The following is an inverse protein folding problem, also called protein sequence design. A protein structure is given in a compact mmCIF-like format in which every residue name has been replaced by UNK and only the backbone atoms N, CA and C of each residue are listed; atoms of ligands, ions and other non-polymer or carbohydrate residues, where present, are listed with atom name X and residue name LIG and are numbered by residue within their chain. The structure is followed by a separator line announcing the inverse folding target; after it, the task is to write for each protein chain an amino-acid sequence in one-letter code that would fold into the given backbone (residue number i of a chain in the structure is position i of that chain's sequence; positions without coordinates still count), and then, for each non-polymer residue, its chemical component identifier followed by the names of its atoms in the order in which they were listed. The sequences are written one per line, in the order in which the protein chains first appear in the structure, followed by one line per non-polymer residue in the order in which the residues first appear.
data_IF_725272057643
#
_entry.id   IF_725272057643
#
_cell.length_a   1.000
_cell.length_b   1.000
_cell.length_c   1.000
_cell.angle_alpha   90.00
_cell.angle_beta   90.00
_cell.angle_gamma   90.00
#
_symmetry.space_group_name_H-M   'P 1'
#
loop_
_entity.id
_entity.type
_entity.pdbx_description
1 polymer ?
#
# COMPACT_ATOMS: atom_id res chain seq x y z
N UNK A 1 -28.26 29.27 -18.31
CA UNK A 1 -29.38 29.64 -19.58
C UNK A 1 -30.41 30.50 -19.24
N UNK A 2 -30.47 31.74 -19.25
CA UNK A 2 -31.13 32.76 -18.54
C UNK A 2 -31.68 33.79 -19.73
N UNK A 3 -32.84 34.52 -20.22
CA UNK A 3 -33.23 35.13 -20.64
C UNK A 3 -33.41 34.46 -22.13
N UNK A 4 -34.98 34.33 -22.00
CA UNK A 4 -35.63 34.71 -23.45
C UNK A 4 -37.32 35.25 -23.02
N UNK A 5 -37.40 35.44 -21.32
CA UNK A 5 -38.71 35.35 -20.88
C UNK A 5 -39.53 36.85 -19.86
N UNK A 6 -38.15 37.63 -19.79
CA UNK A 6 -38.12 38.97 -19.21
C UNK A 6 -38.94 40.09 -20.10
N UNK A 7 -38.25 39.54 -21.38
CA UNK A 7 -39.21 40.68 -22.51
C UNK A 7 -40.32 40.74 -22.83
N UNK A 8 -41.01 39.46 -23.05
CA UNK A 8 -42.41 39.26 -23.11
C UNK A 8 -43.55 39.65 -21.79
N UNK A 9 -43.00 39.89 -20.47
CA UNK A 9 -43.70 39.83 -19.53
C UNK A 9 -43.38 41.89 -19.53
N UNK A 10 -42.91 42.52 -19.82
CA UNK A 10 -42.08 43.91 -19.60
C UNK A 10 -42.48 44.29 -21.15
N UNK A 11 -42.59 43.55 -22.42
CA UNK A 11 -43.39 44.13 -23.64
C UNK A 11 -45.19 44.46 -23.10
N UNK A 12 -45.43 42.85 -22.48
CA UNK A 12 -46.86 43.23 -21.92
C UNK A 12 -47.15 44.37 -21.25
N UNK A 13 -46.45 44.50 -20.19
CA UNK A 13 -46.67 45.61 -19.29
C UNK A 13 -46.44 46.90 -19.73
N UNK A 14 -45.50 46.81 -20.81
CA UNK A 14 -45.53 48.16 -21.83
C UNK A 14 -46.27 48.94 -22.54
N UNK A 15 -46.49 47.65 -23.04
CA UNK A 15 -48.02 47.32 -24.27
C UNK A 15 -49.62 48.12 -23.24
N UNK A 16 -49.58 47.55 -22.16
CA UNK A 16 -50.60 48.09 -21.25
C UNK A 16 -50.58 49.18 -20.84
N UNK A 17 -49.38 49.73 -20.27
CA UNK A 17 -49.21 51.55 -19.86
C UNK A 17 -48.85 52.09 -21.12
N UNK A 18 -48.66 51.81 -22.47
CA UNK A 18 -48.82 52.62 -23.64
C UNK A 18 -50.27 52.63 -24.23
N UNK A 19 -50.72 51.66 -24.24
CA UNK A 19 -52.47 51.88 -24.38
C UNK A 19 -52.90 52.27 -23.68
N UNK A 20 -52.88 52.55 -22.07
CA UNK A 20 -53.53 53.45 -20.75
C UNK A 20 -53.00 55.23 -21.66
N UNK A 21 -51.91 55.08 -21.75
CA UNK A 21 -51.47 56.25 -21.97
C UNK A 21 -52.26 57.07 -23.20
N UNK A 22 -52.47 56.18 -24.44
CA UNK A 22 -52.74 56.73 -25.44
C UNK A 22 -54.91 56.83 -25.07
N UNK A 23 -55.35 56.03 -24.39
CA UNK A 23 -56.83 56.23 -24.26
C UNK A 23 -56.88 57.81 -22.60
N UNK A 24 -55.68 58.08 -22.50
CA UNK A 24 -55.80 59.36 -21.33
C UNK A 24 -55.79 60.26 -22.50
N UNK A 25 -54.49 60.30 -23.38
CA UNK A 25 -54.89 61.46 -24.70
C UNK A 25 -56.56 61.64 -25.75
N UNK A 26 -57.23 60.59 -25.76
CA UNK A 26 -58.51 60.57 -26.66
C UNK A 26 -59.66 60.83 -25.11
N UNK A 27 -59.07 61.65 -24.37
CA UNK A 27 -59.67 62.18 -23.67
C UNK A 27 -60.75 63.35 -23.29
N UNK A 28 -59.85 64.43 -23.92
CA UNK A 28 -59.27 65.75 -23.59
C UNK A 28 -60.39 66.38 -24.77
N UNK A 29 -61.35 65.74 -25.36
CA UNK A 29 -62.06 66.81 -26.60
C UNK A 29 -63.49 66.35 -26.36
N UNK A 30 -64.61 67.72 -25.96
CA UNK A 30 -65.79 67.27 -26.19
C UNK A 30 -66.93 67.06 -25.47
N UNK A 31 -67.42 68.17 -24.17
CA UNK A 31 -68.61 68.30 -23.43
C UNK A 31 -70.07 67.71 -24.19
N UNK A 32 -70.11 66.61 -23.27
CA UNK A 32 -71.77 67.20 -23.22
C UNK A 32 -71.60 65.62 -22.60
N UNK A 33 -73.48 65.49 -21.70
CA UNK A 33 -73.64 64.10 -20.56
C UNK A 33 -73.91 62.49 -21.14
N UNK A 34 -74.06 63.00 -22.86
CA UNK A 34 -74.01 61.67 -23.64
C UNK A 34 -72.66 61.02 -24.19
N UNK A 35 -71.66 62.03 -24.01
CA UNK A 35 -70.10 61.69 -24.35
C UNK A 35 -69.67 61.51 -22.93
N UNK A 36 -70.09 61.52 -22.01
CA UNK A 36 -69.61 60.93 -20.52
C UNK A 36 -69.74 59.65 -20.45
N UNK A 37 -71.00 58.62 -20.49
CA UNK A 37 -71.53 57.83 -20.65
C UNK A 37 -70.86 56.84 -21.45
N UNK A 38 -70.64 57.20 -22.82
CA UNK A 38 -70.12 56.73 -24.01
C UNK A 38 -68.62 56.54 -23.58
N UNK A 39 -67.95 57.60 -23.06
CA UNK A 39 -66.59 57.52 -21.96
C UNK A 39 -66.23 56.63 -21.30
N UNK A 40 -67.06 56.46 -20.39
CA UNK A 40 -67.38 55.29 -19.40
C UNK A 40 -67.81 53.79 -19.77
N UNK A 41 -68.04 53.82 -20.38
CA UNK A 41 -68.43 52.62 -20.98
C UNK A 41 -67.07 51.81 -22.06
N UNK A 42 -66.51 52.65 -22.70
CA UNK A 42 -65.43 52.36 -23.51
C UNK A 42 -64.29 51.88 -22.91
N UNK A 43 -63.99 52.97 -20.93
CA UNK A 43 -63.16 52.43 -20.34
C UNK A 43 -63.07 51.32 -19.45
N UNK A 44 -64.60 50.98 -19.32
CA UNK A 44 -65.38 49.36 -18.59
C UNK A 44 -64.84 48.54 -19.74
N UNK A 45 -64.89 48.53 -21.04
CA UNK A 45 -64.72 47.65 -22.30
C UNK A 45 -63.24 47.55 -22.57
N UNK A 46 -62.05 48.67 -22.10
CA UNK A 46 -60.81 48.52 -22.33
C UNK A 46 -60.34 47.44 -21.21
N UNK A 47 -60.66 48.05 -19.97
CA UNK A 47 -60.41 47.38 -18.81
C UNK A 47 -60.40 46.04 -18.86
N UNK A 48 -61.66 45.65 -19.40
CA UNK A 48 -62.12 44.01 -19.68
C UNK A 48 -61.21 43.49 -20.75
N UNK A 49 -60.60 44.08 -21.30
CA UNK A 49 -59.65 43.28 -22.69
C UNK A 49 -58.44 43.65 -21.90
N UNK A 50 -58.02 44.50 -21.12
CA UNK A 50 -56.73 44.54 -20.63
C UNK A 50 -56.72 43.45 -19.53
N UNK A 51 -57.72 43.59 -18.87
CA UNK A 51 -57.76 42.18 -17.77
C UNK A 51 -57.96 40.82 -17.90
N UNK A 52 -58.56 40.38 -19.21
CA UNK A 52 -58.46 39.48 -19.74
C UNK A 52 -57.58 38.54 -20.54
N UNK A 53 -56.35 39.99 -20.73
CA UNK A 53 -55.25 39.86 -21.62
C UNK A 53 -54.26 39.31 -20.35
N UNK A 54 -54.20 39.75 -19.58
CA UNK A 54 -53.18 39.43 -18.06
C UNK A 54 -53.51 38.48 -17.36
N UNK A 55 -54.61 37.55 -17.53
CA UNK A 55 -55.46 36.86 -16.78
C UNK A 55 -55.12 35.77 -17.90
N UNK A 56 -54.89 35.67 -18.89
CA UNK A 56 -54.21 34.75 -20.13
C UNK A 56 -53.47 34.28 -20.19
N UNK A 57 -52.41 35.45 -19.98
CA UNK A 57 -51.26 35.61 -19.92
C UNK A 57 -50.95 35.11 -18.65
N UNK A 58 -50.96 35.76 -17.24
CA UNK A 58 -50.46 34.70 -16.06
C UNK A 58 -50.71 33.56 -15.85
N UNK A 59 -52.07 32.79 -16.73
CA UNK A 59 -52.69 31.65 -16.42
C UNK A 59 -51.89 30.95 -17.19
N UNK A 60 -51.35 31.36 -18.39
CA UNK A 60 -50.33 30.92 -19.72
C UNK A 60 -49.40 30.62 -18.72
N UNK A 61 -48.23 31.64 -18.52
CA UNK A 61 -46.85 31.62 -17.67
C UNK A 61 -46.66 31.02 -16.27
N UNK A 62 -47.54 31.64 -15.42
CA UNK A 62 -47.05 31.13 -14.25
C UNK A 62 -46.80 29.76 -13.86
N UNK A 63 -48.26 28.71 -14.05
CA UNK A 63 -47.87 27.27 -13.91
C UNK A 63 -46.33 26.74 -13.95
N UNK A 64 -46.01 26.70 -15.32
CA UNK A 64 -44.70 26.04 -15.74
C UNK A 64 -43.47 26.46 -14.58
N UNK A 65 -43.85 27.49 -14.70
CA UNK A 65 -42.33 28.57 -13.08
C UNK A 65 -42.19 27.43 -12.09
N UNK A 66 -43.59 27.25 -11.43
CA UNK A 66 -43.83 27.10 -10.34
C UNK A 66 -43.63 25.29 -10.19
N UNK A 67 -44.30 24.67 -11.59
CA UNK A 67 -44.04 23.16 -11.60
C UNK A 67 -42.58 22.73 -11.99
N UNK A 68 -41.32 23.71 -12.69
CA UNK A 68 -40.27 23.56 -12.80
C UNK A 68 -39.49 23.77 -11.39
N UNK A 69 -39.58 24.67 -10.99
CA UNK A 69 -38.88 24.73 -9.35
C UNK A 69 -39.57 23.55 -8.38
N UNK A 70 -40.65 23.35 -8.68
CA UNK A 70 -40.84 22.37 -7.60
C UNK A 70 -40.30 20.97 -8.10
N UNK A 71 -40.22 21.10 -9.16
CA UNK A 71 -39.48 19.71 -9.71
C UNK A 71 -37.93 19.53 -9.41
N UNK A 72 -37.49 20.85 -9.54
CA UNK A 72 -36.13 21.38 -9.17
C UNK A 72 -35.45 20.55 -7.72
N UNK A 73 -36.52 21.20 -7.19
CA UNK A 73 -36.16 20.65 -5.48
C UNK A 73 -36.45 19.09 -5.21
N UNK A 74 -37.62 18.80 -5.57
CA UNK A 74 -37.63 17.55 -5.46
C UNK A 74 -36.97 16.64 -6.24
N UNK A 75 -36.03 16.90 -7.40
CA UNK A 75 -34.58 16.14 -8.03
C UNK A 75 -33.41 16.47 -6.86
N UNK A 76 -33.39 17.40 -6.57
CA UNK A 76 -32.34 17.89 -5.85
C UNK A 76 -32.42 16.77 -4.66
N UNK A 77 -33.63 17.19 -3.32
CA UNK A 77 -33.94 16.16 -2.81
C UNK A 77 -33.87 14.80 -3.15
N UNK A 78 -34.32 14.21 -3.80
CA UNK A 78 -34.07 13.12 -4.54
C UNK A 78 -32.59 12.23 -4.64
N UNK A 79 -32.04 12.88 -5.51
CA UNK A 79 -30.19 13.21 -5.60
C UNK A 79 -29.78 13.38 -4.22
N UNK A 80 -29.80 14.58 -3.30
CA UNK A 80 -29.51 14.20 -1.55
C UNK A 80 -29.93 13.08 -0.79
N UNK A 81 -30.99 12.81 -1.17
CA UNK A 81 -31.02 11.31 0.05
C UNK A 81 -30.17 10.66 -1.03
N UNK A 82 -30.60 10.16 -2.21
CA UNK A 82 -29.59 8.68 -3.04
C UNK A 82 -27.93 8.64 -2.79
N UNK A 83 -27.11 10.05 -2.79
CA UNK A 83 -26.18 10.43 -2.13
C UNK A 83 -25.97 10.01 -0.95
N UNK A 84 -26.78 10.49 -0.10
CA UNK A 84 -26.62 9.70 1.18
C UNK A 84 -26.56 8.69 1.80
N UNK A 85 -27.43 7.70 0.82
CA UNK A 85 -27.23 6.30 1.18
C UNK A 85 -26.27 5.93 0.67
N UNK A 86 -25.94 6.41 -0.55
CA UNK A 86 -24.36 5.56 -1.22
C UNK A 86 -23.39 6.02 -0.27
N UNK A 87 -23.26 7.02 0.06
CA UNK A 87 -22.02 7.44 1.43
C UNK A 87 -22.44 6.25 2.47
N UNK A 88 -23.73 6.08 3.04
CA UNK A 88 -23.86 5.49 4.14
C UNK A 88 -23.50 3.71 4.03
N UNK A 89 -23.92 3.62 2.91
CA UNK A 89 -23.52 2.05 2.80
C UNK A 89 -22.06 1.83 2.21
N UNK A 90 -21.45 3.04 1.87
CA UNK A 90 -19.89 2.73 1.57
C UNK A 90 -18.97 3.08 2.92
N UNK A 91 -20.10 3.83 4.29
CA UNK A 91 -19.10 3.68 5.04
C UNK A 91 -19.38 2.34 6.10
N UNK A 92 -20.55 1.60 5.86
CA UNK A 92 -20.57 0.59 6.19
C UNK A 92 -20.01 -1.01 5.60
N UNK A 93 -20.09 -0.47 4.56
CA UNK A 93 -18.34 -1.33 3.78
C UNK A 93 -17.29 -1.36 3.97
N UNK A 94 -17.02 -0.45 4.41
CA UNK A 94 -15.59 -0.01 4.99
C UNK A 94 -15.24 -0.26 6.48
N UNK A 95 -16.37 -0.19 7.40
CA UNK A 95 -16.32 -0.56 8.47
C UNK A 95 -16.15 -1.73 8.75
N UNK A 96 -16.91 -2.64 7.62
CA UNK A 96 -16.83 -4.38 7.77
C UNK A 96 -15.45 -4.42 7.10
N UNK A 97 -15.07 -4.01 6.24
CA UNK A 97 -13.22 -4.14 5.97
C UNK A 97 -12.48 -3.99 7.46
N UNK A 98 -12.88 -2.96 7.49
CA UNK A 98 -11.47 -2.36 9.03
C UNK A 98 -11.97 -3.31 9.93
N UNK A 99 -13.12 -4.20 10.34
CA UNK A 99 -13.29 -5.05 11.19
C UNK A 99 -12.62 -6.45 10.84
N UNK A 100 -12.71 -6.73 9.35
CA UNK A 100 -12.03 -7.73 9.23
C UNK A 100 -10.56 -7.78 9.16
N UNK A 101 -10.06 -7.00 8.83
CA UNK A 101 -8.51 -6.40 8.55
C UNK A 101 -8.53 -6.17 10.15
N UNK A 102 -8.57 -6.09 11.21
CA UNK A 102 -8.59 -6.51 12.31
C UNK A 102 -8.25 -7.83 12.88
N UNK A 103 -9.01 -8.62 12.67
CA UNK A 103 -9.17 -9.93 12.86
C UNK A 103 -7.94 -10.55 11.86
N UNK A 104 -7.64 -10.70 11.06
CA UNK A 104 -6.52 -11.01 9.82
C UNK A 104 -6.02 -10.63 10.81
N UNK A 105 -5.26 -9.31 11.04
CA UNK A 105 -3.96 -8.69 11.75
C UNK A 105 -3.84 -9.61 13.24
N UNK A 106 -4.79 -10.05 13.74
CA UNK A 106 -4.99 -10.53 14.96
C UNK A 106 -4.55 -12.08 14.75
N UNK A 107 -4.84 -12.76 13.70
CA UNK A 107 -4.70 -14.23 13.13
C UNK A 107 -3.07 -14.14 12.90
N UNK A 108 -3.10 -13.01 11.99
CA UNK A 108 -1.62 -13.06 11.49
C UNK A 108 -0.40 -12.68 12.55
N UNK A 109 -0.43 -11.96 13.52
CA UNK A 109 -0.05 -12.00 14.89
C UNK A 109 0.88 -13.44 15.49
N UNK A 110 -0.76 -14.22 15.65
CA UNK A 110 -1.25 -15.42 16.43
C UNK A 110 -0.33 -16.38 15.68
N UNK A 111 -0.07 -16.15 14.39
CA UNK A 111 0.57 -17.35 13.37
C UNK A 111 1.90 -16.81 13.28
N UNK A 112 2.42 -16.01 13.42
CA UNK A 112 3.50 -15.60 13.60
C UNK A 112 4.38 -15.74 14.74
N UNK A 113 3.50 -15.43 16.06
CA UNK A 113 4.39 -15.67 16.88
C UNK A 113 4.88 -17.45 17.22
N UNK A 114 3.52 -18.16 17.08
CA UNK A 114 3.89 -19.67 17.07
C UNK A 114 4.81 -20.04 15.91
N UNK A 115 4.74 -19.58 14.73
CA UNK A 115 5.85 -19.97 13.76
C UNK A 115 7.47 -19.37 14.24
N UNK A 116 7.59 -18.13 14.95
CA UNK A 116 8.70 -17.91 15.39
C UNK A 116 9.14 -18.49 16.58
N UNK A 117 8.32 -18.81 17.44
CA UNK A 117 8.29 -19.79 18.28
C UNK A 117 9.15 -20.86 17.79
N UNK A 118 8.57 -21.63 16.62
CA UNK A 118 8.88 -23.09 16.64
C UNK A 118 10.57 -22.88 15.68
N UNK A 119 10.33 -21.65 15.28
CA UNK A 119 12.04 -21.61 14.56
C UNK A 119 12.45 -21.87 15.22
N UNK A 120 12.85 -20.72 16.23
CA UNK A 120 13.71 -20.46 17.20
C UNK A 120 13.79 -21.78 17.72
N UNK A 121 13.42 -22.48 18.27
CA UNK A 121 13.76 -24.00 18.94
C UNK A 121 14.28 -25.16 17.56
N UNK A 122 13.59 -24.70 16.24
CA UNK A 122 14.30 -25.61 15.60
C UNK A 122 15.81 -25.01 15.04
N UNK A 123 15.98 -23.77 14.99
CA UNK A 123 17.05 -23.08 14.75
C UNK A 123 18.25 -23.88 16.28
N UNK A 124 17.91 -23.22 17.40
CA UNK A 124 18.25 -24.38 18.57
C UNK A 124 18.91 -25.67 18.65
N UNK A 125 17.90 -26.48 17.87
CA UNK A 125 18.36 -27.63 18.12
C UNK A 125 19.14 -27.64 16.59
N UNK A 126 19.45 -27.43 15.91
CA UNK A 126 20.36 -27.44 14.70
C UNK A 126 22.00 -26.69 14.83
N UNK A 127 21.36 -25.36 15.58
CA UNK A 127 23.16 -24.94 16.23
C UNK A 127 23.41 -26.12 17.04
N UNK A 128 22.81 -26.65 17.86
CA UNK A 128 23.73 -27.72 18.76
C UNK A 128 23.78 -28.35 18.17
N UNK A 129 23.31 -29.38 17.14
CA UNK A 129 23.74 -30.34 16.53
C UNK A 129 25.45 -30.12 15.57
N UNK A 130 25.12 -29.11 15.19
CA UNK A 130 26.33 -28.60 14.41
C UNK A 130 27.60 -27.92 15.24
N UNK A 131 27.31 -27.46 16.36
CA UNK A 131 28.28 -27.11 17.20
C UNK A 131 29.26 -28.86 17.78
N UNK A 132 28.06 -29.43 17.83
CA UNK A 132 28.74 -30.69 18.46
C UNK A 132 29.10 -31.74 17.15
N UNK A 133 29.34 -31.16 16.46
CA UNK A 133 29.85 -31.95 15.08
C UNK A 133 31.13 -31.18 14.91
N UNK A 134 31.08 -29.94 14.88
CA UNK A 134 32.46 -28.94 15.34
C UNK A 134 33.43 -29.20 16.00
N UNK A 135 32.90 -30.06 17.61
CA UNK A 135 33.59 -30.02 18.33
C UNK A 135 34.33 -31.75 18.06
N UNK A 136 33.24 -32.63 17.82
CA UNK A 136 33.97 -33.75 17.31
C UNK A 136 34.64 -33.91 15.90
N UNK A 137 34.98 -32.64 14.97
CA UNK A 137 35.85 -32.53 14.17
C UNK A 137 37.39 -31.97 14.76
N UNK A 138 37.30 -30.72 15.43
CA UNK A 138 38.28 -30.31 15.80
C UNK A 138 38.89 -31.46 16.85
N UNK A 139 38.22 -32.27 17.57
CA UNK A 139 38.79 -33.17 18.61
C UNK A 139 39.47 -34.37 17.59
N UNK A 140 39.01 -34.73 16.49
CA UNK A 140 39.69 -35.80 15.68
C UNK A 140 40.99 -34.93 14.91
N UNK A 141 40.24 -33.56 14.44
CA UNK A 141 42.15 -32.97 13.86
C UNK A 141 43.07 -33.28 14.78
N UNK A 142 42.94 -32.81 15.93
CA UNK A 142 43.64 -32.04 16.89
C UNK A 142 44.40 -33.93 17.49
N UNK A 143 43.67 -34.70 17.58
CA UNK A 143 44.20 -36.14 17.74
C UNK A 143 45.38 -36.67 16.59
N UNK A 144 44.73 -36.32 15.19
CA UNK A 144 45.82 -36.56 13.88
C UNK A 144 47.08 -35.73 13.88
N UNK A 145 46.62 -34.38 14.19
CA UNK A 145 48.14 -33.79 14.41
C UNK A 145 48.94 -33.87 16.06
N UNK A 146 48.61 -34.54 16.55
CA UNK A 146 48.98 -35.12 17.94
C UNK A 146 49.73 -36.39 17.61
N UNK A 147 48.93 -37.38 16.67
CA UNK A 147 49.90 -38.36 15.97
C UNK A 147 51.18 -38.05 15.13
N UNK A 148 50.77 -37.64 14.44
CA UNK A 148 51.98 -36.77 13.37
C UNK A 148 53.34 -36.08 14.00
N UNK A 149 52.46 -35.18 14.76
CA UNK A 149 53.74 -34.31 15.98
C UNK A 149 54.13 -35.44 16.68
N UNK A 150 53.86 -36.22 17.39
CA UNK A 150 54.79 -37.51 17.95
C UNK A 150 55.37 -37.99 16.94
N UNK A 151 54.83 -38.86 15.82
CA UNK A 151 55.98 -39.78 15.14
C UNK A 151 57.26 -38.52 14.25
N UNK A 152 57.08 -37.07 13.81
CA UNK A 152 57.91 -36.29 13.96
C UNK A 152 58.80 -36.01 14.86
N UNK A 153 58.52 -35.83 16.18
CA UNK A 153 59.12 -36.39 17.58
C UNK A 153 60.18 -37.45 16.84
N UNK A 154 59.99 -38.38 17.01
CA UNK A 154 60.45 -39.84 16.93
C UNK A 154 61.08 -39.75 15.60
N UNK A 155 61.06 -39.12 15.01
CA UNK A 155 61.84 -39.35 14.06
C UNK A 155 63.29 -38.62 14.11
N UNK A 156 63.03 -37.05 14.69
CA UNK A 156 63.87 -36.29 15.10
C UNK A 156 64.87 -37.08 15.50
N UNK A 157 64.84 -37.41 17.16
CA UNK A 157 65.23 -38.08 18.20
C UNK A 157 65.93 -39.00 17.58
N UNK A 158 65.78 -40.16 16.40
CA UNK A 158 66.30 -41.18 16.19
C UNK A 158 67.26 -40.71 15.27
N UNK A 159 67.37 -39.67 14.44
CA UNK A 159 67.84 -39.19 13.85
C UNK A 159 69.06 -38.58 14.41
N UNK A 160 69.19 -37.83 15.86
CA UNK A 160 69.68 -37.06 16.41
C UNK A 160 70.71 -38.16 17.12
N UNK A 161 70.24 -39.42 17.55
CA UNK A 161 70.74 -40.52 18.21
C UNK A 161 71.89 -41.38 17.34
N UNK A 162 71.46 -41.24 15.95
CA UNK A 162 71.99 -42.13 15.14
C UNK A 162 73.36 -41.15 15.17
N UNK A 163 73.31 -39.83 14.60
CA UNK A 163 74.30 -38.82 14.29
C UNK A 163 75.41 -38.49 15.79
N UNK A 164 74.22 -38.53 16.80
CA UNK A 164 75.49 -38.91 18.08
C UNK A 164 76.34 -40.04 18.22
N UNK A 165 75.76 -41.01 17.46
CA UNK A 165 76.92 -42.37 17.51
C UNK A 165 77.79 -42.61 16.91
N UNK A 166 77.51 -41.71 15.66
CA UNK A 166 78.30 -41.40 14.23
C UNK A 166 79.06 -40.75 14.73
N UNK A 167 79.22 -39.70 15.46
CA UNK A 167 80.37 -38.90 16.83
C UNK A 167 80.88 -39.77 17.44
N UNK A 168 80.38 -40.18 18.03
CA UNK A 168 81.12 -41.28 19.29
C UNK A 168 82.06 -42.03 18.27
N UNK A 169 81.40 -43.27 17.50
CA UNK A 169 82.12 -43.97 17.14
C UNK A 169 83.38 -43.54 15.96
N UNK A 170 83.14 -42.60 15.11
CA UNK A 170 84.60 -41.92 14.87
C UNK A 170 85.13 -41.31 15.51
N UNK A 171 85.06 -40.87 17.30
CA UNK A 171 86.21 -40.54 18.31
C UNK A 171 87.11 -41.67 18.86
N UNK A 172 86.06 -43.11 18.65
CA UNK A 172 86.91 -43.74 19.51
C UNK A 172 87.73 -45.10 18.32
N UNK A 173 87.47 -44.56 17.06
CA UNK A 173 88.23 -45.68 15.98
C UNK A 173 89.26 -44.90 15.99
N UNK A 174 90.08 -46.23 17.08
CA UNK A 174 91.45 -46.31 16.84
C UNK A 174 92.22 -47.35 15.46
N UNK A 175 93.79 -47.67 15.71
CA UNK A 175 93.85 -48.47 14.57
C UNK A 175 93.57 -49.97 14.68
N UNK A 176 94.36 -50.32 16.50
CA UNK A 176 93.47 -51.56 17.45
C UNK A 176 91.84 -51.97 17.19
N UNK A 177 91.32 -50.79 17.23
CA UNK A 177 90.06 -51.25 16.97
C UNK A 177 89.37 -51.48 15.58
N UNK A 178 90.45 -51.42 14.43
CA UNK A 178 89.61 -51.44 13.55
C UNK A 178 90.52 -53.34 12.52
N UNK A 179 91.20 -53.61 13.64
CA UNK A 179 91.25 -54.50 13.02
C UNK A 179 90.89 -55.54 13.79
N UNK A 180 90.22 -55.41 15.09
CA UNK A 180 89.45 -56.29 16.13
C UNK A 180 88.09 -56.54 15.27
N UNK A 181 87.51 -55.05 14.69
CA UNK A 181 86.23 -55.57 13.73
C UNK A 181 86.60 -55.59 12.90
N UNK A 182 87.65 -56.32 12.18
CA UNK A 182 87.64 -56.70 10.69
C UNK A 182 88.04 -58.27 11.01
N UNK A 183 88.42 -58.83 12.13
CA UNK A 183 88.69 -60.00 12.49
C UNK A 183 87.28 -60.91 13.10
N UNK A 184 86.16 -59.80 13.72
CA UNK A 184 85.17 -60.35 13.64
C UNK A 184 84.14 -60.55 13.20
N UNK A 185 84.44 -59.47 12.03
CA UNK A 185 83.81 -59.19 10.71
C UNK A 185 83.65 -61.22 9.55
N UNK A 186 84.72 -61.39 9.52
CA UNK A 186 85.58 -63.11 9.04
C UNK A 186 84.90 -63.95 9.65
N UNK A 187 85.27 -63.47 11.06
CA UNK A 187 84.74 -64.47 12.36
C UNK A 187 83.04 -65.39 12.02
N UNK A 188 82.42 -64.07 11.73
CA UNK A 188 80.39 -63.97 11.29
C UNK A 188 80.33 -64.83 9.72
N UNK A 189 81.24 -64.45 9.23
CA UNK A 189 81.10 -65.09 8.11
C UNK A 189 81.08 -66.26 7.91
N UNK A 190 82.43 -67.00 8.68
CA UNK A 190 82.30 -68.48 9.01
C UNK A 190 81.49 -68.75 9.60
N UNK A 191 80.63 -68.44 10.61
CA UNK A 191 79.35 -68.87 11.42
C UNK A 191 78.38 -68.29 10.59
N UNK A 192 78.06 -68.12 9.35
CA UNK A 192 76.79 -68.67 9.01
C UNK A 192 76.67 -69.56 7.93
N UNK A 193 76.73 -70.79 8.48
CA UNK A 193 76.58 -72.26 7.17
C UNK A 193 75.01 -71.70 6.20
N UNK A 194 75.37 -71.85 4.92
CA UNK A 194 74.35 -71.37 4.04
C UNK A 194 72.73 -71.79 4.80
#
# INVERSE_FOLDING_TARGET
MTRNHCPLLAVGVLFVLFFAVVSAQAAEEGGNAATERATEIFKWINFAIVAGVIIWVFGKLLPPVFRKRAEAVSSAISNATSAKAAAEAQLRDAETRLANLQKEVAELRSFAERESAAEVERLRAAAQSDAQKIAAAAKAEIEAAERAARLELKALVANLAVDGAKSLLVKQLTPKGQESLISNFVKSLEGRPN
#
